data_IF_950699353214
#
_entry.id   IF_950699353214
#
_cell.length_a   1.000
_cell.length_b   1.000
_cell.length_c   1.000
_cell.angle_alpha   90.00
_cell.angle_beta   90.00
_cell.angle_gamma   90.00
#
_symmetry.space_group_name_H-M   'P 1'
#
loop_
_entity.id
_entity.type
_entity.pdbx_description
1 polymer ?
#
# COMPACT_ATOMS: atom_id res chain seq x y z
N UNK A 1 -0.99 -16.70 56.51
CA UNK A 1 -0.11 -15.28 56.43
C UNK A 1 1.22 -15.45 56.12
N UNK A 2 1.45 -15.32 54.69
CA UNK A 2 3.06 -15.37 54.14
C UNK A 2 3.20 -13.62 53.50
N UNK A 3 4.58 -14.13 54.62
CA UNK A 3 4.80 -12.13 54.56
C UNK A 3 5.86 -12.04 53.50
N UNK A 4 5.26 -10.89 52.52
CA UNK A 4 6.16 -11.18 51.57
C UNK A 4 6.95 -10.10 51.36
N UNK A 5 8.31 -9.71 51.82
CA UNK A 5 9.23 -8.68 51.97
C UNK A 5 10.05 -8.87 50.24
N UNK A 6 9.69 -7.56 49.29
CA UNK A 6 10.12 -6.94 48.27
C UNK A 6 11.57 -7.05 48.72
N UNK A 7 12.85 -7.45 47.86
CA UNK A 7 13.81 -6.65 48.01
C UNK A 7 13.78 -6.14 46.64
N UNK A 8 13.68 -5.26 46.63
CA UNK A 8 14.59 -4.43 45.12
C UNK A 8 15.60 -4.44 44.55
N UNK A 9 15.28 -5.59 43.53
CA UNK A 9 16.30 -5.90 42.27
C UNK A 9 16.79 -4.29 41.80
N UNK A 10 17.82 -4.01 42.29
CA UNK A 10 18.35 -2.71 41.27
C UNK A 10 18.63 -3.59 39.92
N UNK A 11 18.24 -3.39 38.99
CA UNK A 11 18.78 -3.66 37.47
C UNK A 11 20.09 -3.06 37.38
N UNK A 12 21.16 -2.94 37.71
CA UNK A 12 22.43 -2.86 36.63
C UNK A 12 22.00 -2.51 35.33
N UNK A 13 22.66 -1.82 34.91
CA UNK A 13 22.44 -1.03 33.37
C UNK A 13 23.92 -1.22 32.81
N UNK A 14 24.67 -1.79 33.33
CA UNK A 14 26.36 -1.63 32.64
C UNK A 14 26.18 -2.73 31.07
N UNK A 15 25.99 -1.75 30.08
CA UNK A 15 26.05 -2.64 29.31
C UNK A 15 27.36 -2.74 28.84
N UNK A 16 27.91 -4.35 28.82
CA UNK A 16 28.63 -4.90 28.42
C UNK A 16 28.91 -5.37 26.83
N UNK A 17 28.16 -4.54 25.98
CA UNK A 17 27.57 -5.03 24.73
C UNK A 17 28.45 -4.37 23.57
N UNK A 18 29.23 -3.02 24.11
CA UNK A 18 29.37 -1.89 23.23
C UNK A 18 28.15 -1.41 22.03
N UNK A 19 26.90 -1.96 22.68
CA UNK A 19 25.90 -1.56 21.68
C UNK A 19 25.37 0.60 21.63
N UNK A 20 25.96 0.73 20.94
CA UNK A 20 25.52 2.16 20.75
C UNK A 20 24.14 2.61 20.18
N UNK A 21 23.50 2.56 20.91
CA UNK A 21 22.00 3.25 20.52
C UNK A 21 21.83 4.26 19.30
N UNK A 22 21.46 3.49 17.88
CA UNK A 22 21.43 4.53 16.61
C UNK A 22 20.38 5.37 16.96
N UNK A 23 19.86 5.63 17.67
CA UNK A 23 18.80 6.90 18.20
C UNK A 23 19.57 7.72 18.90
N UNK A 24 20.10 7.56 19.67
CA UNK A 24 21.34 8.90 20.59
C UNK A 24 21.86 9.99 19.34
N UNK A 25 21.49 11.26 18.67
CA UNK A 25 21.79 11.43 17.60
C UNK A 25 22.01 12.79 18.80
N UNK A 26 23.58 13.42 19.36
CA UNK A 26 23.64 14.61 19.39
C UNK A 26 23.78 15.55 18.48
N UNK A 27 23.04 16.73 17.53
CA UNK A 27 23.43 17.29 17.02
C UNK A 27 24.35 18.41 16.96
N UNK A 28 25.27 18.80 18.36
CA UNK A 28 25.85 18.88 18.70
C UNK A 28 27.28 18.19 18.82
N UNK A 29 27.07 16.91 18.74
CA UNK A 29 28.54 15.64 19.19
C UNK A 29 29.37 16.47 17.77
N UNK A 30 31.06 17.21 18.00
CA UNK A 30 31.76 16.90 17.10
C UNK A 30 32.35 15.96 16.33
N UNK A 31 31.47 15.85 14.90
CA UNK A 31 32.29 14.82 14.05
C UNK A 31 33.71 15.18 13.72
N UNK A 32 34.58 14.55 14.33
CA UNK A 32 36.15 14.53 14.63
C UNK A 32 36.32 13.60 12.57
N UNK A 33 35.30 12.98 12.24
CA UNK A 33 35.08 12.62 10.46
C UNK A 33 34.68 13.71 9.43
N UNK A 34 33.62 14.64 10.18
CA UNK A 34 33.39 15.60 8.98
C UNK A 34 34.18 15.96 7.91
N UNK A 35 34.38 16.42 6.80
CA UNK A 35 34.93 16.21 5.36
C UNK A 35 35.20 17.69 4.81
N UNK A 36 34.41 18.56 5.56
CA UNK A 36 33.78 19.78 5.41
C UNK A 36 34.83 20.93 6.22
N UNK A 37 35.61 20.84 7.38
CA UNK A 37 36.03 21.38 7.86
C UNK A 37 37.74 21.51 7.72
N UNK A 38 38.09 21.54 6.31
CA UNK A 38 39.25 22.77 6.55
C UNK A 38 39.29 23.13 5.18
N UNK A 39 39.86 24.66 5.20
CA UNK A 39 39.78 25.48 3.68
C UNK A 39 40.40 24.89 3.19
N UNK A 40 40.08 24.33 1.58
CA UNK A 40 40.81 25.05 0.01
C UNK A 40 40.44 24.59 -0.64
N UNK A 41 39.35 24.84 -1.52
CA UNK A 41 39.01 24.54 -2.78
C UNK A 41 39.41 25.71 -3.47
N UNK A 42 40.49 25.09 -4.40
CA UNK A 42 41.03 25.67 -5.38
C UNK A 42 39.94 26.05 -6.86
N UNK A 43 39.07 25.35 -6.92
CA UNK A 43 38.30 24.87 -8.39
C UNK A 43 37.05 26.20 -8.39
N UNK A 44 36.24 27.08 -8.16
CA UNK A 44 36.06 28.29 -8.18
C UNK A 44 36.52 28.98 -8.99
N UNK A 45 36.79 28.98 -10.26
CA UNK A 45 37.41 29.65 -11.18
C UNK A 45 35.70 30.45 -12.17
N UNK A 46 35.61 31.04 -12.16
CA UNK A 46 34.24 32.43 -12.31
C UNK A 46 33.87 32.45 -13.43
N UNK A 47 34.74 31.89 -14.44
CA UNK A 47 34.90 32.76 -15.74
C UNK A 47 35.71 31.71 -16.61
N UNK A 48 34.97 30.58 -17.62
CA UNK A 48 34.80 30.18 -18.80
C UNK A 48 33.52 29.92 -19.22
N UNK A 49 32.95 29.92 -20.56
CA UNK A 49 31.87 29.65 -21.98
C UNK A 49 30.90 29.13 -21.45
N UNK A 50 29.61 29.99 -20.98
CA UNK A 50 28.55 29.94 -21.83
C UNK A 50 28.69 29.27 -23.52
N UNK A 51 28.55 28.22 -23.26
CA UNK A 51 28.39 27.09 -24.93
C UNK A 51 26.92 26.87 -24.78
N UNK A 52 26.43 26.93 -26.03
CA UNK A 52 25.16 27.29 -26.04
C UNK A 52 24.56 25.47 -26.27
N UNK A 53 23.66 25.55 -25.94
CA UNK A 53 22.75 24.77 -25.45
C UNK A 53 22.31 24.55 -27.18
N UNK A 54 23.05 23.50 -28.13
CA UNK A 54 22.69 22.99 -29.77
C UNK A 54 21.50 22.24 -29.08
N UNK A 55 20.42 22.28 -29.13
CA UNK A 55 19.16 21.51 -29.29
C UNK A 55 19.25 20.80 -30.75
N UNK A 56 20.02 19.44 -30.90
CA UNK A 56 19.88 18.63 -31.55
C UNK A 56 20.59 17.01 -31.25
N UNK A 57 19.67 16.58 -30.57
CA UNK A 57 19.83 14.96 -30.62
C UNK A 57 18.52 14.19 -30.81
N UNK A 58 18.26 13.52 -31.88
CA UNK A 58 17.29 12.88 -32.04
C UNK A 58 17.07 11.82 -31.49
N UNK A 59 15.84 11.94 -30.08
CA UNK A 59 15.73 10.87 -29.09
C UNK A 59 14.77 10.13 -29.97
N UNK A 60 15.86 8.95 -30.71
CA UNK A 60 15.52 7.29 -31.53
C UNK A 60 14.91 7.03 -30.29
N UNK A 61 13.13 6.89 -30.35
CA UNK A 61 12.34 6.11 -29.21
C UNK A 61 12.71 4.83 -29.77
N UNK A 62 13.79 3.95 -28.83
CA UNK A 62 14.31 2.73 -29.23
C UNK A 62 12.87 2.04 -28.92
N UNK A 63 12.52 1.04 -30.12
CA UNK A 63 11.16 0.28 -30.17
C UNK A 63 11.46 -0.65 -28.77
N UNK A 64 11.10 -0.55 -27.92
CA UNK A 64 11.03 -1.55 -27.09
C UNK A 64 10.24 -2.14 -27.18
N UNK A 65 10.72 -3.36 -28.70
CA UNK A 65 10.06 -4.91 -28.72
C UNK A 65 9.64 -5.02 -27.23
N UNK A 66 8.11 -4.93 -26.95
CA UNK A 66 7.37 -5.20 -25.75
C UNK A 66 7.54 -7.08 -26.29
N UNK A 67 8.58 -7.93 -25.44
CA UNK A 67 8.47 -9.54 -25.65
C UNK A 67 6.90 -9.71 -25.20
N UNK A 68 6.67 -10.14 -26.25
CA UNK A 68 4.98 -10.95 -26.45
C UNK A 68 5.33 -11.96 -25.84
N UNK A 69 6.04 -12.50 -24.82
CA UNK A 69 5.75 -13.88 -24.10
C UNK A 69 3.92 -13.65 -24.01
N UNK A 70 3.35 -14.02 -24.91
CA UNK A 70 2.14 -14.90 -24.55
C UNK A 70 2.47 -15.90 -23.78
N UNK A 71 2.61 -15.33 -22.55
CA UNK A 71 2.79 -16.05 -21.40
C UNK A 71 0.98 -17.03 -21.06
N UNK A 72 1.45 -18.26 -21.53
CA UNK A 72 0.40 -19.06 -20.99
C UNK A 72 -0.17 -18.68 -19.57
N UNK A 73 -1.08 -18.36 -18.96
CA UNK A 73 -1.80 -17.93 -18.27
C UNK A 73 -1.45 -19.03 -17.00
N UNK A 74 -0.06 -19.20 -16.61
CA UNK A 74 0.06 -20.57 -15.36
C UNK A 74 -1.16 -20.53 -15.02
N UNK A 75 -2.01 -22.01 -14.78
CA UNK A 75 -2.92 -21.82 -14.30
C UNK A 75 -2.45 -22.03 -12.63
N UNK A 76 -2.79 -20.71 -12.00
CA UNK A 76 -2.48 -21.06 -10.43
C UNK A 76 -3.37 -21.45 -9.90
N UNK A 77 -2.87 -22.53 -9.36
CA UNK A 77 -3.74 -23.36 -8.39
C UNK A 77 -4.18 -22.77 -6.97
N UNK A 78 -5.46 -21.95 -6.76
CA UNK A 78 -5.56 -20.97 -5.66
C UNK A 78 -5.67 -21.68 -4.44
N UNK A 79 -4.66 -20.69 -3.56
CA UNK A 79 -4.99 -21.56 -2.19
C UNK A 79 -6.42 -21.37 -1.55
N UNK A 80 -6.99 -20.28 -1.85
CA UNK A 80 -8.38 -19.74 -1.65
C UNK A 80 -9.22 -20.38 -2.86
N UNK A 81 -10.04 -20.82 -2.64
CA UNK A 81 -10.79 -20.97 -4.02
C UNK A 81 -11.78 -20.34 -4.64
N UNK A 82 -12.17 -19.67 -3.61
CA UNK A 82 -13.24 -18.05 -3.77
C UNK A 82 -12.53 -17.27 -2.79
N UNK A 83 -13.14 -15.74 -3.19
CA UNK A 83 -12.64 -14.47 -2.55
C UNK A 83 -13.49 -14.53 -1.17
N UNK A 84 -14.73 -14.77 -1.05
CA UNK A 84 -15.54 -15.60 -0.16
C UNK A 84 -14.53 -15.54 1.09
N UNK A 85 -14.12 -17.23 0.50
CA UNK A 85 -12.90 -17.89 1.49
C UNK A 85 -11.90 -17.65 2.05
N UNK A 86 -11.26 -16.76 1.17
CA UNK A 86 -10.03 -16.02 1.34
C UNK A 86 -10.54 -14.47 2.11
N UNK A 87 -11.37 -14.21 1.87
CA UNK A 87 -11.74 -12.92 3.19
C UNK A 87 -11.97 -13.35 4.40
N UNK A 88 -12.85 -14.74 4.45
CA UNK A 88 -12.94 -15.45 6.10
C UNK A 88 -11.60 -16.27 6.62
N UNK A 89 -10.69 -16.86 5.59
CA UNK A 89 -9.22 -17.59 6.10
C UNK A 89 -8.35 -16.46 6.20
N UNK A 90 -8.07 -15.67 5.57
CA UNK A 90 -6.89 -14.80 5.86
C UNK A 90 -7.50 -13.25 5.67
N UNK A 91 -8.25 -12.43 5.25
CA UNK A 91 -8.10 -11.14 5.02
C UNK A 91 -8.78 -10.11 6.66
N UNK A 92 -9.75 -11.39 7.16
CA UNK A 92 -10.79 -10.55 8.06
C UNK A 92 -9.46 -11.32 9.56
N UNK A 93 -8.31 -12.26 9.25
CA UNK A 93 -7.71 -12.61 10.42
C UNK A 93 -6.11 -11.77 10.24
N UNK A 94 -5.88 -11.67 9.39
CA UNK A 94 -4.67 -10.69 9.14
C UNK A 94 -4.41 -9.52 9.19
N UNK A 95 -6.08 -8.54 8.11
CA UNK A 95 -6.08 -7.30 8.43
C UNK A 95 -6.24 -6.48 9.90
N UNK A 96 -5.63 -5.94 10.44
CA UNK A 96 -5.47 -5.63 12.13
C UNK A 96 -5.30 -3.50 11.83
N UNK A 97 -6.75 -3.08 11.62
CA UNK A 97 -6.45 -1.71 12.39
C UNK A 97 -7.09 -0.78 13.73
N UNK A 98 -7.12 -0.42 13.61
CA UNK A 98 -7.89 0.53 14.98
C UNK A 98 -9.57 1.04 14.06
N UNK A 99 -10.43 0.23 14.74
CA UNK A 99 -11.80 0.69 14.53
C UNK A 99 -12.05 1.63 15.01
N UNK A 100 -13.43 2.73 14.52
CA UNK A 100 -13.73 3.58 15.11
C UNK A 100 -14.89 2.94 16.16
N UNK A 101 -15.14 3.34 17.37
CA UNK A 101 -15.99 3.23 18.26
C UNK A 101 -17.43 3.43 17.31
N UNK A 102 -18.70 2.41 17.06
CA UNK A 102 -19.86 2.08 16.56
C UNK A 102 -20.07 1.55 15.33
N UNK A 103 -18.66 1.64 14.54
CA UNK A 103 -18.61 1.06 12.98
C UNK A 103 -18.41 2.33 12.24
N UNK A 104 -17.49 3.21 12.98
CA UNK A 104 -17.81 5.11 11.68
C UNK A 104 -17.83 5.96 12.17
N UNK A 105 -18.53 5.87 13.78
CA UNK A 105 -18.81 7.35 13.93
C UNK A 105 -17.62 7.72 14.49
N UNK A 106 -16.39 7.54 14.44
CA UNK A 106 -14.84 8.28 15.00
C UNK A 106 -14.26 7.56 14.39
N UNK A 107 -13.42 7.60 13.05
CA UNK A 107 -12.29 6.73 12.46
C UNK A 107 -12.40 5.75 11.83
N UNK A 108 -11.85 4.87 11.37
CA UNK A 108 -12.02 3.66 10.27
C UNK A 108 -13.50 2.99 10.34
N UNK A 109 -14.36 2.52 9.25
CA UNK A 109 -15.67 2.15 9.12
C UNK A 109 -15.67 0.80 9.02
N UNK A 110 -16.19 -0.26 9.75
CA UNK A 110 -16.18 -2.16 8.96
C UNK A 110 -17.36 -2.20 9.44
N UNK A 111 -18.17 -3.16 8.56
CA UNK A 111 -19.06 -3.60 8.65
C UNK A 111 -18.90 -5.68 8.53
N UNK A 112 -19.24 -6.15 9.31
CA UNK A 112 -18.89 -7.40 9.45
C UNK A 112 -19.83 -7.89 8.62
N UNK A 113 -21.07 -7.07 8.21
CA UNK A 113 -21.69 -7.89 6.76
C UNK A 113 -21.65 -7.06 5.25
N UNK A 114 -20.02 -7.41 5.30
CA UNK A 114 -19.27 -6.38 4.01
C UNK A 114 -20.27 -6.96 2.56
N UNK A 115 -20.54 -8.23 2.62
CA UNK A 115 -21.12 -8.22 1.42
C UNK A 115 -22.35 -7.90 0.96
N UNK A 116 -22.84 -6.98 1.99
CA UNK A 116 -23.85 -5.92 1.64
C UNK A 116 -23.90 -4.86 0.47
N UNK A 117 -22.50 -4.47 0.46
CA UNK A 117 -21.99 -3.67 -0.19
C UNK A 117 -20.92 -4.09 -1.64
N UNK A 118 -21.39 -3.85 -2.71
CA UNK A 118 -21.26 -4.09 -3.80
C UNK A 118 -19.65 -3.85 -4.32
N UNK A 119 -19.60 -2.65 -4.10
CA UNK A 119 -18.27 -1.93 -4.30
C UNK A 119 -16.69 -2.09 -3.54
N UNK A 120 -17.23 -2.41 -2.16
CA UNK A 120 -16.73 -3.46 -1.05
C UNK A 120 -16.25 -4.79 -1.56
N UNK A 121 -16.96 -5.51 -2.13
CA UNK A 121 -17.14 -7.08 -2.47
C UNK A 121 -16.38 -6.82 -3.93
N UNK A 122 -16.62 -6.10 -4.88
CA UNK A 122 -15.77 -6.09 -5.57
C UNK A 122 -14.21 -5.63 -5.64
N UNK A 123 -14.13 -4.77 -4.35
CA UNK A 123 -12.44 -4.54 -4.26
C UNK A 123 -11.99 -5.55 -3.29
N UNK A 124 -12.44 -6.31 -2.71
CA UNK A 124 -11.96 -7.47 -2.10
C UNK A 124 -11.97 -8.53 -2.76
N UNK A 125 -12.44 -8.73 -4.57
CA UNK A 125 -12.55 -9.44 -5.28
C UNK A 125 -11.03 -9.41 -5.86
N UNK A 126 -10.93 -8.02 -6.40
CA UNK A 126 -9.52 -7.96 -7.03
C UNK A 126 -8.54 -7.96 -6.11
N UNK A 127 -8.05 -7.59 -4.85
CA UNK A 127 -7.40 -8.43 -3.75
C UNK A 127 -7.02 -9.37 -4.09
N UNK A 128 -7.91 -10.15 -3.53
CA UNK A 128 -8.03 -11.98 -3.95
C UNK A 128 -6.77 -12.58 -4.98
N UNK A 129 -7.56 -12.31 -5.94
CA UNK A 129 -6.26 -12.12 -7.03
C UNK A 129 -5.35 -11.86 -7.22
N UNK A 130 -5.05 -10.81 -6.74
CA UNK A 130 -3.89 -9.76 -6.42
C UNK A 130 -2.99 -10.45 -5.77
N UNK A 131 -4.20 -11.18 -4.91
CA UNK A 131 -2.89 -12.00 -3.39
C UNK A 131 -2.49 -13.41 -3.88
N UNK A 132 -3.43 -13.79 -4.67
CA UNK A 132 -3.14 -15.56 -5.45
C UNK A 132 -2.12 -15.29 -6.54
N UNK A 133 -2.06 -14.15 -7.33
CA UNK A 133 -0.75 -13.87 -7.99
C UNK A 133 0.26 -14.11 -7.51
N UNK A 134 0.78 -12.53 -6.18
CA UNK A 134 1.46 -12.60 -5.77
C UNK A 134 2.37 -13.44 -5.00
N UNK A 135 1.45 -14.32 -4.64
CA UNK A 135 1.64 -15.69 -3.77
C UNK A 135 2.05 -16.80 -5.08
N UNK A 136 2.00 -16.84 -6.06
CA UNK A 136 2.23 -17.76 -6.85
C UNK A 136 3.58 -17.27 -7.77
N UNK A 137 3.51 -16.28 -7.68
CA UNK A 137 5.21 -16.03 -8.31
C UNK A 137 6.30 -15.97 -7.64
N UNK A 138 7.21 -16.39 -8.69
CA UNK A 138 8.70 -16.83 -8.41
C UNK A 138 9.40 -15.66 -7.70
N UNK A 139 8.74 -14.19 -7.86
CA UNK A 139 9.48 -13.33 -7.75
C UNK A 139 9.30 -13.09 -5.91
N UNK A 140 10.27 -12.79 -5.45
CA UNK A 140 10.61 -12.34 -3.75
C UNK A 140 9.75 -11.06 -3.68
N UNK A 141 9.95 -10.23 -4.25
CA UNK A 141 9.05 -8.83 -4.31
C UNK A 141 7.64 -9.21 -4.31
N UNK A 142 7.07 -9.64 -4.93
CA UNK A 142 5.58 -9.46 -5.34
C UNK A 142 4.87 -9.49 -4.60
N UNK A 143 5.04 -10.15 -3.53
CA UNK A 143 4.16 -10.24 -2.30
C UNK A 143 3.85 -8.53 -1.47
N UNK A 144 5.45 -8.13 -1.49
CA UNK A 144 5.93 -6.76 -1.00
C UNK A 144 4.86 -5.43 -1.53
N UNK A 145 4.95 -5.80 -3.18
CA UNK A 145 4.20 -4.86 -4.02
C UNK A 145 3.09 -4.94 -4.10
N UNK A 146 1.78 -6.30 -3.86
CA UNK A 146 0.56 -6.31 -3.62
C UNK A 146 0.35 -5.94 -2.60
N UNK A 147 0.81 -5.48 -1.27
CA UNK A 147 0.81 -5.18 -0.34
C UNK A 147 0.92 -3.31 -0.44
N UNK A 148 1.62 -2.90 -0.87
CA UNK A 148 1.89 -1.42 -0.95
C UNK A 148 0.83 -0.76 -2.30
N UNK A 149 1.18 -1.67 -3.52
CA UNK A 149 -0.05 -1.06 -4.50
C UNK A 149 -1.12 -1.10 -4.82
N UNK A 150 -1.74 -2.57 -4.08
CA UNK A 150 -3.15 -3.37 -4.54
C UNK A 150 -3.88 -2.97 -3.20
N UNK A 151 -2.86 -3.21 -2.06
CA UNK A 151 -3.92 -3.84 -0.64
C UNK A 151 -4.36 -2.51 -0.46
N UNK A 152 -3.41 -1.45 0.38
CA UNK A 152 -3.39 -0.22 0.73
C UNK A 152 -3.89 0.64 0.22
N UNK A 153 -4.14 0.72 -1.06
CA UNK A 153 -5.27 1.84 -1.72
C UNK A 153 -6.64 1.15 -1.77
N UNK A 154 -6.88 -0.25 -1.37
CA UNK A 154 -8.05 -0.28 -1.68
C UNK A 154 -8.37 -0.16 -0.10
N UNK A 155 -7.62 -0.52 0.70
CA UNK A 155 -7.89 -0.50 2.27
C UNK A 155 -8.44 1.06 2.56
N UNK A 156 -7.94 2.07 2.13
CA UNK A 156 -7.64 3.72 2.44
C UNK A 156 -9.63 3.94 1.83
N UNK A 157 -9.75 3.37 0.80
CA UNK A 157 -11.38 3.82 0.84
C UNK A 157 -12.54 2.58 1.50
N UNK A 158 -12.18 1.31 1.51
CA UNK A 158 -12.95 0.51 2.12
C UNK A 158 -13.06 0.85 3.75
N UNK A 159 -12.22 1.69 4.47
CA UNK A 159 -12.44 1.72 5.94
C UNK A 159 -12.34 2.91 5.72
N UNK A 160 -12.14 3.99 4.75
CA UNK A 160 -13.12 5.39 5.01
C UNK A 160 -14.24 5.74 5.55
N UNK A 161 -14.17 6.16 6.99
CA UNK A 161 -15.49 6.40 7.49
C UNK A 161 -16.30 7.54 7.25
N UNK A 162 -15.63 8.77 6.34
CA UNK A 162 -16.33 9.64 5.71
C UNK A 162 -16.75 9.44 4.23
N UNK A 163 -16.56 9.06 3.76
CA UNK A 163 -16.59 8.80 2.07
C UNK A 163 -16.86 7.57 1.47
N UNK A 164 -16.27 6.84 2.72
CA UNK A 164 -16.12 4.93 1.74
C UNK A 164 -17.54 4.51 2.20
N UNK A 165 -17.75 3.09 1.34
CA UNK A 165 -18.77 2.74 1.22
C UNK A 165 -19.39 2.41 2.12
N UNK A 166 -18.96 1.87 3.14
CA UNK A 166 -19.28 1.41 4.92
C UNK A 166 -19.46 2.55 5.30
N UNK A 167 -19.20 4.27 4.87
CA UNK A 167 -18.72 5.04 6.23
C UNK A 167 -20.46 4.95 7.58
N UNK A 168 -21.74 4.97 6.35
CA UNK A 168 -22.65 4.86 7.46
C UNK A 168 -23.06 4.05 8.07
N UNK A 169 -22.16 2.50 7.94
CA UNK A 169 -22.12 1.21 8.64
C UNK A 169 -22.93 1.75 9.64
N UNK A 170 -24.15 1.07 10.11
CA UNK A 170 -24.60 0.88 11.63
C UNK A 170 -24.49 -0.39 12.36
N UNK A 171 -24.03 -0.98 13.46
CA UNK A 171 -24.25 -2.16 13.94
C UNK A 171 -25.29 -2.76 14.01
N UNK A 172 -26.47 -1.88 13.96
CA UNK A 172 -27.90 -2.50 13.67
C UNK A 172 -28.23 -3.49 12.61
N UNK A 173 -27.41 -2.77 11.31
CA UNK A 173 -27.69 -3.00 9.79
C UNK A 173 -28.69 -2.21 9.40
N UNK A 174 -29.37 -1.05 9.88
CA UNK A 174 -30.29 -0.27 9.29
C UNK A 174 -29.37 0.30 8.02
N UNK A 175 -27.99 0.31 7.72
CA UNK A 175 -27.54 0.98 6.52
C UNK A 175 -26.83 -0.09 5.80
N UNK A 176 -27.55 -0.20 4.51
CA UNK A 176 -27.36 -1.37 3.71
C UNK A 176 -26.35 -0.44 2.13
N UNK A 177 -25.43 0.82 2.55
CA UNK A 177 -24.59 1.45 1.40
C UNK A 177 -25.56 1.98 0.36
N UNK A 178 -24.67 3.05 -0.32
CA UNK A 178 -25.20 3.92 -0.56
C UNK A 178 -26.08 3.41 -2.24
N UNK A 179 -26.95 4.32 -2.64
CA UNK A 179 -27.52 3.88 -3.67
C UNK A 179 -26.53 3.93 -5.08
N UNK A 180 -27.06 3.03 -6.00
CA UNK A 180 -26.33 3.05 -7.01
C UNK A 180 -26.34 4.19 -7.91
N UNK A 181 -25.30 4.57 -8.47
CA UNK A 181 -24.92 5.92 -9.33
C UNK A 181 -26.22 6.23 -10.48
N UNK A 182 -26.42 7.36 -10.17
CA UNK A 182 -27.90 7.84 -11.36
C UNK A 182 -27.01 7.74 -12.70
N UNK A 183 -27.55 7.08 -13.51
CA UNK A 183 -26.89 6.99 -15.20
C UNK A 183 -28.20 7.28 -15.89
N UNK A 184 -28.23 7.70 -17.31
CA UNK A 184 -28.62 8.22 -18.80
C UNK A 184 -28.25 7.15 -19.10
N UNK A 185 -28.69 6.38 -20.03
CA UNK A 185 -27.89 5.45 -21.01
C UNK A 185 -27.44 6.41 -22.52
N UNK A 186 -26.39 6.17 -22.82
CA UNK A 186 -25.56 6.86 -23.91
C UNK A 186 -26.47 6.54 -24.91
N UNK A 187 -26.83 8.00 -25.56
CA UNK A 187 -27.45 7.79 -27.02
C UNK A 187 -26.88 6.88 -27.77
N UNK A 188 -27.53 6.44 -28.84
CA UNK A 188 -27.11 5.14 -29.57
C UNK A 188 -26.10 5.86 -30.98
N UNK A 189 -25.92 6.88 -31.05
CA UNK A 189 -25.71 8.00 -32.13
C UNK A 189 -23.97 8.11 -31.44
N UNK A 190 -23.79 8.14 -30.06
CA UNK A 190 -22.61 8.14 -29.49
C UNK A 190 -21.51 6.79 -29.22
N UNK A 191 -22.64 5.61 -29.52
CA UNK A 191 -22.07 4.55 -29.09
C UNK A 191 -20.97 4.11 -30.59
N UNK A 192 -19.81 3.44 -30.30
CA UNK A 192 -19.21 2.91 -30.56
C UNK A 192 -19.66 1.84 -31.56
N UNK A 193 -19.34 1.73 -32.64
CA UNK A 193 -20.46 0.50 -33.51
C UNK A 193 -19.18 -0.55 -33.10
N UNK A 194 -19.63 -1.09 -32.59
CA UNK A 194 -18.88 -2.90 -32.40
C UNK A 194 -19.46 -3.53 -33.72
N UNK A 195 -18.09 -4.09 -34.44
CA UNK A 195 -18.22 -4.53 -35.57
C UNK A 195 -18.96 -6.57 -35.15
N UNK A 196 -20.10 -6.37 -35.39
CA UNK A 196 -20.51 -8.04 -35.63
C UNK A 196 -20.07 -8.74 -36.09
N UNK A 197 -19.09 -9.77 -34.84
CA UNK A 197 -18.31 -10.90 -35.59
C UNK A 197 -18.54 -11.47 -36.78
N UNK A 198 -17.48 -11.59 -37.23
CA UNK A 198 -17.55 -11.94 -39.14
C UNK A 198 -16.63 -13.35 -38.58
#
# INVERSE_FOLDING_TARGET
>A
MVNLSATDDEWQTDDETGYENPYDYDPNAADENDPTVDGDDPSLDLDEDTDAITEDEDDELEDVEADEEDGELAEIEPMYPTYEAWVEGWFTQVIRRKMGPGGGESGLAWDARWWLYPEVAGRLKSLWFGWEEARASDKASAMSNWWIHQLDPHLRVIFDSDSGPMSHAKRDGSFSGWPALPYEPMPPSLRDEYPADS
#
